data_IF_059636398130
#
_entry.id   IF_059636398130
#
_cell.length_a   1.000
_cell.length_b   1.000
_cell.length_c   1.000
_cell.angle_alpha   90.00
_cell.angle_beta   90.00
_cell.angle_gamma   90.00
#
_symmetry.space_group_name_H-M   'P 1'
#
loop_
_entity.id
_entity.type
_entity.pdbx_description
1 polymer ?
#
# COMPACT_ATOMS: atom_id res chain seq x y z
N UNK A 1 44.47 12.65 -9.17
CA UNK A 1 43.29 13.03 -8.05
C UNK A 1 43.82 12.96 -6.68
N UNK A 2 43.58 14.03 -5.85
CA UNK A 2 43.85 13.96 -4.78
C UNK A 2 43.76 12.32 -3.86
N UNK A 3 44.06 12.86 -2.57
CA UNK A 3 43.66 11.29 -1.61
C UNK A 3 42.43 11.84 -0.92
N UNK A 4 41.85 13.56 -1.19
CA UNK A 4 40.75 13.84 -0.42
C UNK A 4 39.67 13.44 -1.93
N UNK A 5 39.82 13.56 -2.92
CA UNK A 5 38.75 12.96 -3.90
C UNK A 5 38.69 11.66 -3.79
N UNK A 6 39.77 10.53 -2.90
CA UNK A 6 39.16 9.15 -2.97
C UNK A 6 38.71 9.17 -1.65
N UNK A 7 38.69 9.51 -1.02
CA UNK A 7 38.24 9.65 0.40
C UNK A 7 36.38 9.65 0.23
N UNK A 8 36.05 10.90 -0.51
CA UNK A 8 34.93 11.93 -0.80
C UNK A 8 33.95 10.25 -1.66
N UNK A 9 34.79 9.47 -2.47
CA UNK A 9 34.27 8.91 -3.51
C UNK A 9 33.96 7.67 -2.68
N UNK A 10 34.78 7.14 -1.61
CA UNK A 10 34.58 6.12 -0.80
C UNK A 10 33.42 6.33 0.32
N UNK A 11 33.23 7.48 0.76
CA UNK A 11 32.23 7.96 1.83
C UNK A 11 30.69 7.61 0.80
N UNK A 12 30.71 8.71 -0.26
CA UNK A 12 30.06 8.66 -1.41
C UNK A 12 29.26 7.05 -1.61
N UNK A 13 30.18 6.03 -1.81
CA UNK A 13 29.89 4.99 -2.07
C UNK A 13 29.55 4.00 -1.16
N UNK A 14 29.97 4.13 0.45
CA UNK A 14 29.83 3.64 1.32
C UNK A 14 27.92 4.16 1.80
N UNK A 15 27.67 5.68 1.48
CA UNK A 15 26.26 5.82 1.61
C UNK A 15 25.36 5.58 0.84
N UNK A 16 25.69 5.24 -0.48
CA UNK A 16 25.01 4.75 -1.53
C UNK A 16 24.76 2.67 -1.44
N UNK A 17 25.68 2.68 -0.62
CA UNK A 17 25.56 1.31 -0.81
C UNK A 17 24.75 0.92 0.67
N UNK A 18 24.74 1.65 2.00
CA UNK A 18 24.02 2.13 3.17
C UNK A 18 22.11 1.88 2.55
N UNK A 19 22.00 3.15 1.59
CA UNK A 19 20.69 3.50 1.14
C UNK A 19 20.42 2.15 0.24
N UNK A 20 21.22 1.59 -0.79
CA UNK A 20 21.00 0.49 -1.12
C UNK A 20 20.26 -0.98 -0.55
N UNK A 21 20.97 -1.22 0.58
CA UNK A 21 20.84 -2.22 1.40
C UNK A 21 19.44 -1.60 2.04
N UNK A 22 19.13 -0.62 2.84
CA UNK A 22 18.06 -0.20 3.28
C UNK A 22 16.61 0.02 2.33
N UNK A 23 17.05 0.58 0.88
CA UNK A 23 15.82 0.05 0.22
C UNK A 23 15.37 -1.56 -0.55
N UNK A 24 16.28 -2.43 -0.69
CA UNK A 24 15.94 -3.79 -0.71
C UNK A 24 15.38 -4.34 0.87
N UNK A 25 15.41 -4.07 1.72
CA UNK A 25 14.96 -4.48 2.97
C UNK A 25 13.53 -3.68 2.58
N UNK A 26 13.19 -2.34 2.18
CA UNK A 26 12.00 -1.86 2.50
C UNK A 26 10.86 -2.68 0.88
N UNK A 27 11.44 -2.78 0.45
CA UNK A 27 10.95 -4.04 -1.13
C UNK A 27 9.77 -5.03 -0.75
N UNK A 28 9.98 -5.91 0.41
CA UNK A 28 9.33 -6.94 0.77
C UNK A 28 7.74 -6.47 0.75
N UNK A 29 7.16 -7.66 0.15
CA UNK A 29 5.22 -7.17 0.61
C UNK A 29 5.30 -7.46 1.93
N UNK A 30 5.53 -7.84 2.95
CA UNK A 30 5.63 -7.74 4.01
C UNK A 30 5.70 -5.91 5.34
N UNK A 31 6.63 -5.34 4.34
CA UNK A 31 6.80 -4.02 4.86
C UNK A 31 6.00 -3.14 4.17
N UNK A 32 5.84 -3.85 2.96
CA UNK A 32 5.13 -2.80 2.06
C UNK A 32 3.29 -2.55 2.97
N UNK A 33 2.91 -3.91 3.10
CA UNK A 33 1.59 -3.75 3.73
C UNK A 33 1.94 -3.51 5.61
N UNK A 34 2.77 -3.44 6.09
CA UNK A 34 3.03 -2.59 7.32
C UNK A 34 3.18 -1.21 7.30
N UNK A 35 3.81 -0.81 5.85
CA UNK A 35 4.38 0.47 5.63
C UNK A 35 2.25 1.41 5.64
N UNK A 36 1.50 0.35 4.91
CA UNK A 36 -0.08 0.81 4.85
C UNK A 36 -0.28 0.72 6.51
N UNK A 37 -0.16 0.23 7.47
CA UNK A 37 -0.42 0.50 8.73
C UNK A 37 0.16 1.40 9.83
N UNK A 38 1.79 1.99 8.93
CA UNK A 38 1.93 2.55 10.03
C UNK A 38 1.97 4.07 9.27
N UNK A 39 1.07 4.89 10.04
CA UNK A 39 0.78 6.19 9.88
C UNK A 39 -0.62 6.43 10.31
N UNK A 40 -1.03 7.95 9.84
CA UNK A 40 -2.32 8.28 10.68
C UNK A 40 -3.58 7.90 10.02
N UNK A 41 -3.33 6.99 8.56
CA UNK A 41 -4.13 6.26 8.58
C UNK A 41 -4.43 4.68 9.15
N UNK A 42 -3.86 4.69 9.80
CA UNK A 42 -3.70 3.27 10.25
C UNK A 42 -5.26 2.90 11.07
N UNK A 43 -6.32 3.80 11.79
CA UNK A 43 -7.67 3.53 12.18
C UNK A 43 -8.41 3.06 10.63
N UNK A 44 -8.45 4.38 9.64
CA UNK A 44 -9.03 3.77 8.37
C UNK A 44 -8.63 2.30 7.80
N UNK A 45 -7.56 1.77 7.58
CA UNK A 45 -7.23 0.42 7.15
C UNK A 45 -7.50 -0.28 7.69
N UNK A 46 -7.86 -0.58 9.32
CA UNK A 46 -8.71 -1.33 9.98
C UNK A 46 -10.19 -1.17 9.64
N UNK A 47 -10.94 -0.03 9.59
CA UNK A 47 -12.33 -0.22 8.92
C UNK A 47 -12.19 -0.73 7.55
N UNK A 48 -11.60 -0.60 7.17
CA UNK A 48 -11.29 -1.03 5.38
C UNK A 48 -11.25 -2.80 5.28
N UNK A 49 -10.31 -3.07 6.03
CA UNK A 49 -10.27 -4.43 6.01
C UNK A 49 -11.44 -5.11 7.06
N UNK A 50 -11.90 -4.55 8.22
CA UNK A 50 -13.61 -4.70 8.85
C UNK A 50 -14.53 -4.90 7.80
N UNK A 51 -14.69 -4.17 6.62
CA UNK A 51 -15.41 -3.49 5.60
C UNK A 51 -15.50 -4.69 4.70
N UNK A 52 -14.44 -5.21 4.35
CA UNK A 52 -13.83 -6.19 3.93
C UNK A 52 -14.51 -7.54 3.92
N UNK A 53 -14.28 -7.73 5.31
CA UNK A 53 -14.96 -9.15 6.09
C UNK A 53 -16.30 -9.12 6.19
N UNK A 54 -17.35 -7.79 6.16
CA UNK A 54 -18.57 -7.84 6.26
C UNK A 54 -18.93 -7.78 5.02
N UNK A 55 -18.43 -7.29 3.92
CA UNK A 55 -18.66 -7.81 2.80
C UNK A 55 -18.51 -8.79 2.12
N UNK A 56 -17.26 -9.88 2.47
CA UNK A 56 -17.46 -11.52 2.39
C UNK A 56 -18.51 -12.25 2.72
N UNK A 57 -18.91 -11.96 3.93
CA UNK A 57 -19.59 -12.70 4.96
C UNK A 57 -21.23 -12.39 3.97
N UNK A 58 -21.34 -11.28 3.62
CA UNK A 58 -22.72 -10.92 2.93
C UNK A 58 -22.58 -11.36 1.59
N UNK A 59 -21.43 -11.52 0.73
CA UNK A 59 -21.34 -12.64 -0.87
C UNK A 59 -21.89 -13.85 -0.42
N UNK A 60 -21.23 -14.19 0.72
CA UNK A 60 -21.58 -15.78 1.05
C UNK A 60 -23.10 -16.12 1.30
N UNK A 61 -23.50 -14.88 2.23
CA UNK A 61 -25.45 -14.90 2.88
C UNK A 61 -25.94 -14.72 1.30
N UNK A 62 -25.48 -13.80 0.52
CA UNK A 62 -26.57 -13.20 -0.90
C UNK A 62 -26.49 -14.77 -1.86
N UNK A 63 -25.46 -15.66 -1.83
CA UNK A 63 -25.16 -16.74 -2.40
C UNK A 63 -25.69 -17.35 -2.06
N UNK A 64 -25.67 -18.36 -0.80
CA UNK A 64 -26.92 -19.01 -0.13
C UNK A 64 -28.21 -18.67 -0.38
N UNK A 65 -28.48 -17.17 -0.05
CA UNK A 65 -29.89 -17.17 -0.96
C UNK A 65 -30.54 -17.15 -2.07
N UNK A 66 -30.10 -16.95 -3.10
CA UNK A 66 -29.73 -17.06 -4.49
C UNK A 66 -30.16 -18.28 -4.68
N UNK A 67 -29.29 -19.73 -3.72
CA UNK A 67 -29.86 -20.54 -4.26
C UNK A 67 -30.65 -21.27 -3.55
N UNK A 68 -31.25 -20.62 -2.65
CA UNK A 68 -32.41 -21.35 -1.70
C UNK A 68 -33.71 -21.22 -1.99
N UNK A 69 -33.78 -19.63 -2.15
CA UNK A 69 -35.12 -18.86 -2.35
C UNK A 69 -35.46 -19.11 -3.85
N UNK A 70 -36.95 -19.02 -3.98
CA UNK A 70 -38.25 -19.24 -5.03
C UNK A 70 -37.42 -18.51 -6.51
N UNK A 71 -37.72 -18.60 -7.13
CA UNK A 71 -37.81 -17.96 -8.61
C UNK A 71 -37.64 -16.61 -9.02
N UNK A 72 -39.16 -16.16 -8.52
CA UNK A 72 -39.32 -15.11 -8.05
C UNK A 72 -38.74 -14.25 -7.54
N UNK A 73 -37.82 -13.78 -6.36
CA UNK A 73 -36.87 -13.60 -5.68
C UNK A 73 -35.64 -13.71 -6.24
N UNK A 74 -35.02 -14.64 -6.83
CA UNK A 74 -33.78 -14.99 -7.23
C UNK A 74 -33.30 -13.92 -7.86
N UNK A 75 -33.55 -13.26 -8.90
CA UNK A 75 -33.60 -11.50 -8.98
C UNK A 75 -32.98 -10.65 -8.22
N UNK A 76 -33.37 -10.90 -7.24
CA UNK A 76 -33.21 -9.82 -6.09
C UNK A 76 -31.60 -10.17 -5.68
N UNK A 77 -31.44 -11.47 -4.66
CA UNK A 77 -30.64 -11.68 -4.32
C UNK A 77 -29.50 -11.81 -4.90
N UNK A 78 -29.38 -11.98 -6.23
CA UNK A 78 -28.53 -11.80 -7.92
C UNK A 78 -27.90 -10.12 -7.48
N UNK A 79 -28.94 -9.43 -8.18
CA UNK A 79 -28.08 -8.32 -7.85
C UNK A 79 -27.78 -7.57 -6.41
N UNK A 80 -27.91 -8.21 -5.12
CA UNK A 80 -27.21 -7.46 -4.24
C UNK A 80 -25.82 -8.41 -4.11
N UNK A 81 -25.97 -9.73 -4.54
CA UNK A 81 -24.74 -10.78 -4.87
C UNK A 81 -23.55 -10.12 -5.84
N UNK A 82 -24.35 -9.49 -6.82
CA UNK A 82 -22.90 -8.88 -7.59
C UNK A 82 -22.85 -7.10 -7.03
N UNK A 83 -23.44 -6.90 -6.53
CA UNK A 83 -23.36 -5.67 -5.94
C UNK A 83 -22.06 -5.47 -4.69
N UNK A 84 -22.45 -6.53 -4.05
CA UNK A 84 -21.36 -7.10 -3.07
C UNK A 84 -20.03 -7.19 -3.37
N UNK A 85 -20.08 -8.15 -4.60
CA UNK A 85 -18.82 -8.30 -5.24
C UNK A 85 -18.45 -7.46 -5.87
N UNK A 86 -19.17 -6.11 -6.53
CA UNK A 86 -18.28 -5.03 -7.21
C UNK A 86 -17.69 -4.48 -5.83
N UNK A 87 -17.82 -3.95 -4.58
CA UNK A 87 -17.89 -3.60 -3.52
C UNK A 87 -16.50 -4.01 -3.11
N UNK A 88 -16.89 -5.71 -2.50
CA UNK A 88 -15.41 -6.12 -2.34
C UNK A 88 -14.44 -6.01 -3.57
N UNK A 89 -14.35 -6.23 -4.47
CA UNK A 89 -13.41 -5.83 -5.69
C UNK A 89 -12.93 -4.23 -5.30
N UNK A 90 -13.65 -3.21 -5.24
CA UNK A 90 -13.58 -1.70 -5.07
C UNK A 90 -12.47 -1.63 -3.54
N UNK A 91 -13.02 -2.38 -2.58
CA UNK A 91 -12.49 -2.27 -1.50
C UNK A 91 -10.93 -2.77 -1.35
N UNK A 92 -10.29 -3.61 -1.88
CA UNK A 92 -9.79 -4.75 -2.33
C UNK A 92 -8.65 -3.43 -2.84
N UNK A 93 -9.18 -2.86 -3.93
CA UNK A 93 -8.30 -1.64 -5.14
C UNK A 93 -8.23 -0.53 -4.02
N UNK A 94 -8.75 0.24 -3.50
CA UNK A 94 -8.58 1.22 -2.55
C UNK A 94 -7.55 1.00 -1.37
N UNK A 95 -7.86 0.13 -0.89
CA UNK A 95 -6.33 -0.79 -0.15
C UNK A 95 -4.93 -0.71 -0.79
N UNK A 96 -4.87 -0.75 -1.74
CA UNK A 96 -3.90 -1.62 -2.76
C UNK A 96 -3.70 0.29 -2.88
N UNK A 97 -4.45 0.81 -3.26
CA UNK A 97 -4.08 2.37 -3.82
C UNK A 97 -3.66 3.27 -2.70
N UNK A 98 -4.05 3.18 -1.62
CA UNK A 98 -3.68 3.64 -0.54
C UNK A 98 -2.05 3.25 -0.44
N UNK A 99 -2.00 2.04 -0.11
CA UNK A 99 -0.72 1.50 0.25
C UNK A 99 0.52 1.95 -1.12
N UNK A 100 -0.19 1.98 -2.18
CA UNK A 100 0.99 2.54 -2.80
C UNK A 100 1.58 4.42 -2.68
N UNK A 101 -0.12 5.16 -2.06
CA UNK A 101 -0.07 6.52 -2.17
C UNK A 101 1.13 6.69 -0.75
N UNK A 102 0.75 5.69 0.23
CA UNK A 102 2.27 6.07 1.75
C UNK A 102 3.33 5.33 0.96
N UNK A 103 3.39 4.54 0.21
CA UNK A 103 4.78 4.04 -0.84
C UNK A 103 5.26 5.21 -0.83
N UNK A 104 5.02 6.20 -2.31
CA UNK A 104 5.14 7.08 -3.04
C UNK A 104 5.75 8.03 -2.24
N UNK A 105 4.70 8.26 -1.17
CA UNK A 105 4.71 9.18 -0.42
C UNK A 105 6.44 9.74 0.40
N UNK A 106 6.95 7.75 0.71
CA UNK A 106 8.18 8.17 1.58
C UNK A 106 9.22 8.26 0.78
N UNK A 107 9.34 7.94 -1.29
CA UNK A 107 10.17 7.98 -2.04
C UNK A 107 10.09 9.59 -2.22
N UNK A 108 9.39 10.27 -2.17
CA UNK A 108 9.34 12.26 -2.30
C UNK A 108 9.95 12.46 -1.19
N UNK A 109 9.47 12.36 0.55
CA UNK A 109 10.56 12.77 1.34
C UNK A 109 11.86 12.48 1.16
N UNK A 110 12.44 11.20 0.67
CA UNK A 110 13.64 10.77 0.95
C UNK A 110 14.33 11.50 -0.59
N UNK A 111 13.35 11.73 -1.70
CA UNK A 111 14.17 12.76 -2.58
C UNK A 111 14.36 14.08 -2.37
N UNK A 112 13.27 14.86 -1.37
CA UNK A 112 13.39 16.23 -1.07
C UNK A 112 14.44 16.19 0.07
N UNK A 113 15.13 15.21 0.77
CA UNK A 113 16.43 15.37 1.42
C UNK A 113 17.64 15.61 0.73
N UNK A 114 17.22 14.36 -0.29
CA UNK A 114 19.31 14.36 -1.12
C UNK A 114 19.12 15.59 -1.77
N UNK A 115 17.39 16.03 -2.37
CA UNK A 115 18.08 17.40 -3.11
C UNK A 115 18.79 18.66 -1.77
N UNK A 116 18.36 18.83 -0.31
CA UNK A 116 18.35 19.43 0.26
C UNK A 116 20.18 19.18 0.88
N UNK A 117 20.71 18.44 0.63
CA UNK A 117 21.90 18.21 0.49
C UNK A 117 22.82 18.59 -0.45
N UNK A 118 22.57 17.86 -1.58
CA UNK A 118 22.98 18.17 -2.67
C UNK A 118 23.07 20.11 -2.45
N UNK A 119 21.96 20.73 -2.13
CA UNK A 119 22.22 22.35 -2.84
C UNK A 119 22.75 22.71 -1.14
N UNK A 120 23.25 21.80 0.09
CA UNK A 120 24.02 22.55 1.23
C UNK A 120 25.41 22.26 0.91
N UNK A 121 25.69 21.48 0.34
CA UNK A 121 27.24 21.09 0.00
C UNK A 121 27.73 21.83 -1.36
N UNK A 122 26.88 22.51 -2.28
CA UNK A 122 27.45 24.06 -3.02
C UNK A 122 27.53 24.75 -2.50
N UNK A 123 27.09 25.49 -1.75
CA UNK A 123 27.53 26.20 -0.82
C UNK A 123 28.55 26.64 0.06
#
# INVERSE_FOLDING_TARGET
MSNFDKKIEQELAAQAYQLDKLMREEQGLGPMIRSGFNGGLRPLMIIAYLLAILLAAAIVFCGYQFLTVPSAEQSYWGVWLLLAFQAQMGTKIWIWLEMNRASTMREIKRLELAVAQLTSTNN
#
